data_IF_879263725487
#
_entry.id   IF_879263725487
#
_cell.length_a   1.000
_cell.length_b   1.000
_cell.length_c   1.000
_cell.angle_alpha   90.00
_cell.angle_beta   90.00
_cell.angle_gamma   90.00
#
_symmetry.space_group_name_H-M   'P 1'
#
loop_
_entity.id
_entity.type
_entity.pdbx_description
1 polymer ?
#
# COMPACT_ATOMS: atom_id res chain seq x y z
N UNK A 1 -5.39 23.14 11.76
CA UNK A 1 -5.38 20.85 11.63
C UNK A 1 -3.74 20.53 11.26
N UNK A 2 -3.97 19.45 11.01
CA UNK A 2 -2.42 18.81 11.29
C UNK A 2 -2.26 18.40 9.14
N UNK A 3 -1.10 19.26 8.98
CA UNK A 3 -0.46 19.02 7.32
C UNK A 3 -0.37 17.61 6.88
N UNK A 4 -1.11 16.64 7.22
CA UNK A 4 -0.61 15.15 6.65
C UNK A 4 -0.91 14.70 5.68
N UNK A 5 -0.57 13.82 4.82
CA UNK A 5 -0.29 13.65 3.59
C UNK A 5 -0.96 12.18 4.03
N UNK A 6 -2.14 11.72 3.66
CA UNK A 6 -2.51 9.98 3.43
C UNK A 6 -2.01 9.38 1.98
N UNK A 7 -1.32 8.52 1.88
CA UNK A 7 -0.91 7.51 0.32
C UNK A 7 -1.34 6.06 1.22
N UNK A 8 -2.17 5.52 0.43
CA UNK A 8 -1.93 4.20 -0.04
C UNK A 8 -1.67 3.66 -1.00
N UNK A 9 -1.16 2.06 -0.54
CA UNK A 9 -0.20 1.26 -1.62
C UNK A 9 -0.55 -0.33 -1.61
N UNK A 10 -1.19 -0.45 -2.90
CA UNK A 10 -1.80 -1.90 -3.06
C UNK A 10 -1.00 -2.51 -4.06
N UNK A 11 -1.02 -3.84 -4.01
CA UNK A 11 -0.08 -4.96 -4.90
C UNK A 11 -0.82 -4.99 -6.19
N UNK A 12 -2.33 -4.28 -6.18
CA UNK A 12 -3.10 -4.46 -7.24
C UNK A 12 -2.83 -3.54 -8.44
N UNK A 13 -3.56 -4.42 -9.76
CA UNK A 13 -3.37 -2.99 -10.99
C UNK A 13 -3.62 -2.03 -10.99
N UNK A 14 -3.21 -1.07 -11.76
CA UNK A 14 -3.19 0.21 -11.42
C UNK A 14 -5.19 0.80 -11.97
N UNK A 15 -5.15 -0.12 -12.86
CA UNK A 15 -6.78 0.27 -13.17
C UNK A 15 -8.02 -0.12 -12.30
N UNK A 16 -7.49 -1.24 -12.03
CA UNK A 16 -8.90 -1.33 -10.40
C UNK A 16 -8.50 -0.62 -9.87
N UNK A 17 -7.58 -0.30 -8.85
CA UNK A 17 -7.28 0.67 -7.61
C UNK A 17 -7.87 1.66 -8.24
N UNK A 18 -7.75 2.15 -9.54
CA UNK A 18 -8.05 3.54 -9.52
C UNK A 18 -9.11 3.73 -10.22
N UNK A 19 -10.08 2.70 -10.44
CA UNK A 19 -11.59 2.61 -10.66
C UNK A 19 -12.35 2.17 -8.92
N UNK A 20 -11.58 1.81 -7.75
CA UNK A 20 -12.47 1.90 -6.84
C UNK A 20 -11.98 3.11 -5.98
N UNK A 21 -10.77 3.84 -6.49
CA UNK A 21 -10.93 4.97 -5.74
C UNK A 21 -11.79 6.27 -6.21
N UNK A 22 -12.16 6.06 -7.54
CA UNK A 22 -13.09 6.87 -8.20
C UNK A 22 -14.74 6.51 -7.66
N UNK A 23 -15.07 5.22 -7.25
CA UNK A 23 -16.44 5.16 -7.42
C UNK A 23 -16.19 5.20 -5.84
N UNK A 24 -15.37 5.01 -4.58
CA UNK A 24 -15.27 5.45 -3.41
C UNK A 24 -14.83 6.89 -3.04
N UNK A 25 -15.03 7.67 -3.92
CA UNK A 25 -14.26 8.86 -3.77
C UNK A 25 -13.14 9.70 -2.54
N UNK A 26 -12.16 8.76 -2.62
CA UNK A 26 -10.83 8.93 -2.04
C UNK A 26 -10.32 10.23 -2.58
N UNK A 27 -10.17 10.83 -1.25
CA UNK A 27 -9.06 12.09 -0.90
C UNK A 27 -7.27 11.99 -0.45
N UNK A 28 -7.60 10.90 -1.01
CA UNK A 28 -5.87 10.17 -0.98
C UNK A 28 -5.07 9.55 -2.28
N UNK A 29 -3.70 9.24 -2.57
CA UNK A 29 -3.19 9.33 -3.41
C UNK A 29 -3.33 7.47 -3.41
N UNK A 30 -3.49 6.65 -4.33
CA UNK A 30 -2.93 5.50 -4.15
C UNK A 30 -1.86 5.05 -5.07
N UNK A 31 -0.52 4.24 -4.98
CA UNK A 31 -0.12 4.03 -5.71
C UNK A 31 -0.24 2.49 -5.66
N UNK A 32 0.13 1.88 -7.00
CA UNK A 32 -0.10 0.55 -7.31
C UNK A 32 1.24 0.19 -7.36
N UNK A 33 1.59 -0.90 -6.40
CA UNK A 33 2.71 -1.29 -6.09
C UNK A 33 2.64 -2.62 -6.95
N UNK A 34 2.83 -2.65 -8.41
CA UNK A 34 2.15 -4.27 -8.65
C UNK A 34 2.85 -5.07 -8.84
N UNK A 35 4.75 -5.12 -8.57
CA UNK A 35 5.47 -6.25 -7.98
C UNK A 35 5.69 -6.18 -6.71
N UNK A 36 5.32 -5.63 -5.77
CA UNK A 36 5.80 -5.80 -4.41
C UNK A 36 7.15 -4.96 -3.73
N UNK A 37 7.54 -4.26 -5.21
CA UNK A 37 8.71 -3.38 -4.62
C UNK A 37 9.20 -2.61 -3.22
N UNK A 38 7.77 -1.51 -3.11
CA UNK A 38 7.84 -0.89 -1.84
C UNK A 38 7.44 -1.81 -0.65
N UNK A 39 6.58 -2.89 -0.53
CA UNK A 39 6.37 -3.85 0.16
C UNK A 39 7.16 -4.90 0.22
N UNK A 40 7.94 -5.02 -0.29
CA UNK A 40 9.63 -5.76 -0.42
C UNK A 40 10.91 -4.55 0.57
N UNK A 41 10.81 -3.70 0.46
CA UNK A 41 11.33 -2.90 1.18
C UNK A 41 11.13 -2.71 2.14
N UNK A 42 10.01 -2.36 2.59
CA UNK A 42 9.35 -2.47 3.97
C UNK A 42 9.08 -3.72 4.47
N UNK A 43 9.38 -4.56 4.23
CA UNK A 43 9.52 -5.89 4.62
C UNK A 43 8.06 -6.47 5.23
N UNK A 44 7.00 -6.08 4.19
CA UNK A 44 5.45 -5.93 4.80
C UNK A 44 4.65 -6.79 3.57
N UNK A 45 5.83 -7.67 3.06
CA UNK A 45 5.24 -8.93 1.77
C UNK A 45 4.95 -9.84 2.07
N UNK A 46 3.73 -10.95 1.67
CA UNK A 46 4.06 -12.47 1.96
C UNK A 46 3.07 -13.43 0.84
N UNK A 47 3.43 -13.86 0.83
CA UNK A 47 2.47 -15.11 -0.35
C UNK A 47 1.04 -15.56 0.60
N UNK A 48 0.01 -14.88 -0.51
CA UNK A 48 -1.56 -15.27 0.00
C UNK A 48 -1.45 -17.06 0.39
N UNK A 49 -2.67 -17.31 1.35
CA UNK A 49 -2.67 -18.91 1.17
C UNK A 49 -3.25 -19.41 -0.23
N UNK A 50 -4.24 -18.60 -0.86
CA UNK A 50 -4.70 -19.04 -1.64
C UNK A 50 -2.84 -18.73 -3.24
N UNK A 51 -1.99 -19.17 -3.32
CA UNK A 51 -1.16 -19.08 -3.79
C UNK A 51 -0.91 -19.71 -5.05
N UNK A 52 -1.40 -20.62 -4.91
CA UNK A 52 -1.90 -21.59 -6.65
C UNK A 52 -2.45 -20.73 -7.31
N UNK A 53 -3.36 -19.65 -7.05
CA UNK A 53 -4.46 -19.05 -7.56
C UNK A 53 -3.91 -17.51 -7.76
N UNK A 54 -3.35 -17.11 -6.94
CA UNK A 54 -2.66 -15.69 -7.28
C UNK A 54 -1.27 -15.40 -7.53
N UNK A 55 -0.42 -16.46 -7.46
CA UNK A 55 1.09 -16.96 -7.62
C UNK A 55 1.67 -15.53 -7.51
N UNK A 56 1.39 -14.56 -7.04
CA UNK A 56 2.00 -13.43 -7.03
C UNK A 56 2.26 -12.87 -5.17
N UNK A 57 3.33 -12.34 -4.60
CA UNK A 57 3.46 -12.14 -3.07
C UNK A 57 2.58 -10.47 -3.09
N UNK A 58 1.77 -10.45 -2.11
CA UNK A 58 0.81 -9.72 -1.59
C UNK A 58 1.02 -8.60 -0.67
N UNK A 59 1.05 -7.35 -0.86
CA UNK A 59 1.23 -6.37 0.52
C UNK A 59 0.50 -7.22 1.49
N UNK A 60 1.23 -6.88 2.91
CA UNK A 60 0.56 -7.54 4.22
C UNK A 60 0.25 -6.03 5.22
N UNK A 61 -1.14 -6.37 4.99
CA UNK A 61 -1.80 -4.94 5.72
C UNK A 61 -1.08 -4.14 6.80
N UNK A 62 -0.68 -2.91 7.03
CA UNK A 62 0.64 -2.20 7.52
C UNK A 62 -0.06 -0.82 7.37
N UNK A 63 0.13 -0.03 8.23
CA UNK A 63 0.67 1.36 8.36
C UNK A 63 1.90 1.99 8.73
N UNK A 64 2.34 3.13 8.33
CA UNK A 64 3.62 3.38 8.68
C UNK A 64 3.50 5.44 8.99
N UNK A 65 4.32 5.90 10.29
CA UNK A 65 3.67 7.42 10.06
C UNK A 65 5.40 8.03 9.66
N UNK A 66 5.64 8.61 8.94
CA UNK A 66 6.70 9.27 8.38
C UNK A 66 7.17 10.20 8.84
N UNK A 67 7.86 11.29 9.34
CA UNK A 67 8.10 12.32 9.45
C UNK A 67 8.57 13.11 8.10
N UNK A 68 8.48 14.24 8.64
CA UNK A 68 9.19 15.72 7.32
C UNK A 68 10.68 15.23 6.90
N UNK A 69 11.74 14.65 7.57
CA UNK A 69 12.73 13.79 7.51
C UNK A 69 12.87 12.82 6.73
N UNK A 70 11.77 11.75 6.87
CA UNK A 70 11.76 10.78 5.83
C UNK A 70 11.71 9.46 7.17
N UNK A 71 11.99 9.70 8.50
CA UNK A 71 11.69 8.98 9.15
C UNK A 71 10.63 8.22 9.83
N UNK A 72 10.63 6.84 9.79
CA UNK A 72 9.70 6.00 10.25
C UNK A 72 9.39 6.32 12.20
N UNK A 73 8.54 7.24 12.36
CA UNK A 73 8.20 7.21 13.72
C UNK A 73 7.25 6.27 14.42
N UNK A 74 6.67 5.59 13.65
CA UNK A 74 5.56 5.17 14.43
C UNK A 74 4.80 4.17 13.00
N UNK A 75 4.22 2.57 13.82
CA UNK A 75 4.18 1.49 12.72
C UNK A 75 3.10 1.04 13.28
N UNK A 76 2.11 0.52 12.62
CA UNK A 76 1.70 -0.99 12.80
C UNK A 76 1.58 -1.69 11.48
N UNK A 77 1.61 -3.30 12.27
CA UNK A 77 1.74 -4.38 10.86
C UNK A 77 0.80 -5.25 11.64
#
# INVERSE_FOLDING_TARGET
MRNIKFVSIGTDKIRPLKKLADKENYKFSIIADEQAKISKEYNVFGKPIDYDTIKSELAIPSTYLIDRNGKIVWRYI
#
